data_IF_643753365415
#
_entry.id   IF_643753365415
#
_cell.length_a   1.000
_cell.length_b   1.000
_cell.length_c   1.000
_cell.angle_alpha   90.00
_cell.angle_beta   90.00
_cell.angle_gamma   90.00
#
_symmetry.space_group_name_H-M   'P 1'
#
loop_
_entity.id
_entity.type
_entity.pdbx_description
1 polymer ?
#
# COMPACT_ATOMS: atom_id res chain seq x y z
N UNK A 1 32.68 24.29 19.19
CA UNK A 1 32.14 23.33 17.79
C UNK A 1 32.27 22.46 18.14
N UNK A 2 30.62 21.88 18.52
CA UNK A 2 30.29 20.36 19.06
C UNK A 2 30.14 19.13 17.68
N UNK A 3 30.95 18.12 17.18
CA UNK A 3 30.72 17.68 16.54
C UNK A 3 29.75 16.56 16.26
N UNK A 4 28.60 16.96 16.47
CA UNK A 4 27.48 15.66 16.84
C UNK A 4 27.96 14.48 16.00
N UNK A 5 27.85 13.69 16.64
CA UNK A 5 27.99 11.89 16.79
C UNK A 5 27.02 11.38 15.76
N UNK A 6 27.38 10.67 14.90
CA UNK A 6 26.36 10.33 13.90
C UNK A 6 25.27 9.15 14.49
N UNK A 7 24.17 9.12 14.67
CA UNK A 7 23.16 8.04 15.42
C UNK A 7 23.40 7.12 14.91
N UNK A 8 23.81 6.12 15.88
CA UNK A 8 24.16 4.68 15.61
C UNK A 8 22.68 3.88 15.44
N UNK A 9 22.96 3.73 13.82
CA UNK A 9 21.76 2.40 13.48
C UNK A 9 21.74 1.59 14.72
N UNK A 10 21.04 1.54 15.43
CA UNK A 10 20.74 0.28 16.77
C UNK A 10 20.87 -1.30 16.33
N UNK A 11 21.59 -1.71 16.58
CA UNK A 11 21.51 -2.98 16.82
C UNK A 11 20.14 -4.09 16.61
N UNK A 12 19.23 -3.32 16.34
CA UNK A 12 18.02 -3.83 16.00
C UNK A 12 17.77 -4.91 14.92
N UNK A 13 18.34 -4.48 13.89
CA UNK A 13 17.81 -4.96 12.72
C UNK A 13 18.58 -6.15 12.02
N UNK A 14 19.40 -6.95 12.74
CA UNK A 14 20.31 -8.14 13.08
C UNK A 14 19.13 -9.12 13.11
N UNK A 15 18.11 -8.97 13.86
CA UNK A 15 17.30 -10.29 14.19
C UNK A 15 15.39 -10.34 13.58
N UNK A 16 15.42 -9.54 12.64
CA UNK A 16 14.02 -9.01 12.10
C UNK A 16 14.04 -9.77 10.41
N UNK A 17 12.76 -10.83 10.43
CA UNK A 17 12.73 -11.34 9.71
C UNK A 17 11.57 -10.96 8.96
N UNK A 18 12.19 -10.81 7.53
CA UNK A 18 11.22 -9.79 6.82
C UNK A 18 10.87 -10.70 5.65
N UNK A 19 9.37 -10.32 5.64
CA UNK A 19 8.14 -11.55 5.11
C UNK A 19 7.70 -10.88 3.70
N UNK A 20 7.92 -9.76 3.33
CA UNK A 20 7.41 -8.96 2.02
C UNK A 20 8.37 -7.79 1.91
N UNK A 21 8.63 -7.23 0.78
CA UNK A 21 8.83 -5.96 0.19
C UNK A 21 8.25 -5.10 -0.78
N UNK A 22 7.72 -3.59 -0.48
CA UNK A 22 7.10 -3.40 -2.08
C UNK A 22 8.34 -2.10 -2.38
N UNK A 23 8.67 -2.09 -3.60
CA UNK A 23 9.27 -0.67 -4.12
C UNK A 23 8.31 0.26 -4.69
N UNK A 24 8.51 1.49 -4.13
CA UNK A 24 7.95 2.58 -4.88
C UNK A 24 8.97 3.79 -5.48
N UNK A 25 8.69 3.99 -6.87
CA UNK A 25 8.89 5.40 -7.37
C UNK A 25 9.08 6.41 -6.60
N UNK A 26 9.87 7.38 -6.57
CA UNK A 26 9.77 8.17 -6.34
C UNK A 26 8.98 9.62 -7.68
N UNK A 27 9.00 10.25 -7.73
CA UNK A 27 8.37 11.24 -8.99
C UNK A 27 8.63 12.57 -8.44
N UNK A 28 9.29 13.07 -7.40
CA UNK A 28 10.02 14.02 -6.78
C UNK A 28 11.58 14.16 -7.16
N UNK A 29 12.10 13.05 -7.11
CA UNK A 29 13.38 12.62 -7.80
C UNK A 29 14.04 11.39 -8.89
N UNK A 30 13.77 12.15 -9.82
CA UNK A 30 14.42 10.84 -11.11
C UNK A 30 15.46 9.90 -10.16
N UNK A 31 14.52 8.53 -10.53
CA UNK A 31 15.61 7.03 -9.54
C UNK A 31 15.13 7.26 -8.26
N UNK A 32 14.84 8.12 -7.81
CA UNK A 32 14.85 8.08 -6.66
C UNK A 32 13.83 6.43 -6.06
N UNK A 33 13.90 5.78 -5.06
CA UNK A 33 13.48 4.91 -5.04
C UNK A 33 13.03 4.79 -3.76
N UNK A 34 11.66 4.56 -3.13
CA UNK A 34 11.29 4.23 -1.46
C UNK A 34 11.12 2.54 -1.20
N UNK A 35 11.63 1.91 -0.29
CA UNK A 35 11.36 0.92 -0.43
C UNK A 35 10.59 0.69 1.03
N UNK A 36 9.45 -0.24 0.65
CA UNK A 36 8.73 -0.96 2.63
C UNK A 36 9.16 -2.04 2.17
N UNK A 37 9.02 -2.61 3.46
CA UNK A 37 9.33 -3.66 4.45
C UNK A 37 8.25 -4.07 5.13
N UNK A 38 7.45 -5.35 5.33
CA UNK A 38 6.74 -5.53 6.34
C UNK A 38 7.78 -6.91 6.53
N UNK A 39 7.43 -7.97 8.36
CA UNK A 39 8.60 -8.15 8.49
C UNK A 39 7.18 -9.70 9.34
N UNK A 40 7.82 -10.62 9.67
CA UNK A 40 7.08 -12.23 10.31
C UNK A 40 6.79 -11.18 11.52
N UNK A 41 5.24 -11.14 12.22
CA UNK A 41 4.77 -10.78 13.34
C UNK A 41 5.24 -12.08 14.41
N UNK A 42 5.65 -11.37 15.31
CA UNK A 42 6.14 -11.63 16.43
C UNK A 42 5.29 -12.00 17.73
N UNK A 43 5.21 -12.40 18.64
CA UNK A 43 4.95 -12.69 19.57
C UNK A 43 6.07 -12.22 20.63
N UNK A 44 5.54 -11.29 21.55
CA UNK A 44 6.83 -10.29 22.07
C UNK A 44 6.81 -11.25 23.13
N UNK A 45 7.74 -11.91 24.70
CA UNK A 45 7.92 -12.40 25.61
C UNK A 45 7.54 -11.47 26.68
N UNK A 46 6.51 -12.40 27.55
CA UNK A 46 5.98 -11.14 28.66
C UNK A 46 4.78 -10.95 28.75
N UNK A 47 3.73 -12.14 27.60
CA UNK A 47 2.15 -11.63 27.02
C UNK A 47 2.01 -10.28 26.71
N UNK A 48 3.26 -9.09 26.27
CA UNK A 48 2.14 -8.40 24.75
C UNK A 48 1.92 -8.61 23.72
N UNK A 49 1.03 -7.47 23.85
CA UNK A 49 0.28 -7.76 22.57
C UNK A 49 1.13 -8.09 21.23
N UNK A 50 0.96 -8.72 20.31
CA UNK A 50 1.87 -9.34 18.97
C UNK A 50 2.27 -7.82 18.23
N UNK A 51 3.11 -7.93 17.56
CA UNK A 51 3.91 -6.43 17.03
C UNK A 51 3.89 -7.47 15.53
N UNK A 52 4.08 -6.66 14.69
CA UNK A 52 4.76 -6.66 13.43
C UNK A 52 5.17 -5.78 13.05
N UNK A 53 6.74 -5.72 12.66
CA UNK A 53 7.71 -4.46 12.05
C UNK A 53 7.44 -4.36 10.72
N UNK A 54 7.58 -2.95 10.81
CA UNK A 54 7.75 -2.38 8.93
C UNK A 54 8.43 -1.55 9.18
N UNK A 55 9.49 -1.22 7.85
CA UNK A 55 10.25 -0.02 7.53
C UNK A 55 9.73 0.41 6.53
N UNK A 56 9.52 2.13 6.39
CA UNK A 56 10.01 2.40 4.99
C UNK A 56 11.54 3.08 4.78
N UNK A 57 12.35 2.74 3.73
CA UNK A 57 13.55 3.21 3.33
C UNK A 57 13.60 4.34 2.63
N UNK A 58 14.21 5.43 2.63
CA UNK A 58 14.66 6.65 1.15
C UNK A 58 13.49 7.51 1.51
N UNK A 59 13.06 7.48 2.66
CA UNK A 59 12.01 8.91 3.46
C UNK A 59 12.62 9.23 4.12
N UNK A 60 13.82 9.08 5.25
CA UNK A 60 14.77 10.07 5.75
C UNK A 60 14.47 9.23 7.26
N UNK A 61 13.47 8.96 8.03
CA UNK A 61 13.93 8.60 9.07
C UNK A 61 13.54 6.90 9.13
N UNK A 62 14.13 5.60 8.54
CA UNK A 62 14.69 4.49 8.77
C UNK A 62 14.66 3.89 9.73
N UNK A 63 13.84 4.00 10.99
CA UNK A 63 13.68 3.43 12.38
C UNK A 63 12.80 2.29 11.60
N UNK A 64 13.08 1.06 12.50
CA UNK A 64 12.05 0.03 12.73
C UNK A 64 10.82 0.61 13.64
N UNK A 65 9.50 0.51 12.49
CA UNK A 65 8.25 0.81 13.23
C UNK A 65 7.21 -0.63 13.58
N UNK A 66 6.38 -0.68 15.00
CA UNK A 66 5.23 -1.75 14.45
C UNK A 66 3.81 -1.28 13.98
N UNK A 67 3.10 -2.31 14.01
CA UNK A 67 1.79 -2.69 14.28
C UNK A 67 1.62 -3.73 15.50
N UNK A 68 0.39 -3.18 15.93
CA UNK A 68 0.62 -3.60 17.44
C UNK A 68 -0.98 -4.66 17.61
N UNK A 69 -1.59 -5.54 18.03
CA UNK A 69 -2.85 -5.82 18.00
C UNK A 69 -3.24 -7.53 18.80
N UNK A 70 -4.27 -7.96 19.20
CA UNK A 70 -4.06 -9.16 20.19
C UNK A 70 -3.58 -10.18 19.83
N UNK A 71 -3.53 -10.42 18.37
CA UNK A 71 -3.01 -11.19 17.88
C UNK A 71 -2.18 -11.15 16.21
N UNK A 72 -2.19 -11.92 15.87
CA UNK A 72 -0.86 -11.70 14.56
C UNK A 72 -1.30 -11.44 12.87
N UNK A 73 -2.51 -11.18 13.21
CA UNK A 73 -3.80 -11.07 12.37
C UNK A 73 -3.95 -9.28 12.03
N UNK A 74 -4.38 -9.13 12.97
CA UNK A 74 -4.58 -7.45 13.14
C UNK A 74 -2.96 -6.57 13.66
N UNK A 75 -2.22 -7.55 13.72
CA UNK A 75 -0.90 -6.49 13.85
C UNK A 75 0.06 -6.45 12.49
N UNK A 76 -0.34 -7.46 11.37
CA UNK A 76 -0.10 -7.22 9.99
C UNK A 76 -1.20 -6.11 9.49
N UNK A 77 -2.56 -5.97 9.92
CA UNK A 77 -3.41 -4.80 9.34
C UNK A 77 -2.99 -3.46 9.98
N UNK A 78 -2.49 -3.86 11.12
CA UNK A 78 -2.20 -2.96 11.81
C UNK A 78 -1.00 -1.91 11.46
N UNK A 79 0.25 -3.32 10.86
CA UNK A 79 1.34 -2.74 10.42
C UNK A 79 1.45 -1.81 9.12
N UNK A 80 0.28 -2.33 8.27
CA UNK A 80 -0.51 -1.98 6.84
C UNK A 80 -0.58 -0.68 7.03
N UNK A 81 -1.95 -0.26 7.77
CA UNK A 81 -2.31 0.83 8.07
C UNK A 81 -1.40 2.07 8.54
N UNK A 82 -0.32 2.09 9.16
CA UNK A 82 0.94 2.28 9.62
C UNK A 82 1.27 2.90 8.40
N UNK A 83 2.04 2.18 7.48
CA UNK A 83 2.75 1.87 6.68
C UNK A 83 2.29 3.07 5.46
N UNK A 84 0.79 3.19 5.07
CA UNK A 84 0.32 3.81 4.34
C UNK A 84 -0.07 5.32 5.07
N UNK A 85 -0.25 5.18 6.36
CA UNK A 85 -0.23 6.67 6.94
C UNK A 85 0.86 7.24 6.98
N UNK A 86 2.08 6.85 7.20
CA UNK A 86 3.57 7.51 7.05
C UNK A 86 3.85 8.03 5.76
N UNK A 87 3.27 6.88 4.56
CA UNK A 87 3.44 7.51 2.70
C UNK A 87 2.60 8.56 2.90
N UNK A 88 1.72 8.88 3.06
CA UNK A 88 0.73 10.01 3.12
C UNK A 88 1.15 11.19 3.60
N UNK A 89 0.96 10.38 5.20
CA UNK A 89 1.71 11.81 6.18
C UNK A 89 3.41 12.29 4.69
N UNK A 90 4.02 11.76 4.26
CA UNK A 90 5.40 12.08 3.96
C UNK A 90 5.21 13.19 2.88
N UNK A 91 3.86 13.19 2.31
CA UNK A 91 3.87 14.37 1.27
C UNK A 91 4.25 13.73 0.12
N UNK A 92 5.57 12.71 -0.14
CA UNK A 92 6.53 12.72 -1.31
C UNK A 92 5.14 11.49 -2.67
N UNK A 93 5.15 12.42 -3.82
CA UNK A 93 4.53 11.80 -4.82
C UNK A 93 5.27 10.30 -4.81
N UNK A 94 4.42 9.29 -4.89
CA UNK A 94 4.76 7.72 -4.73
C UNK A 94 4.43 7.10 -5.77
N UNK A 95 4.81 6.05 -6.97
CA UNK A 95 3.83 5.33 -7.97
C UNK A 95 4.71 3.93 -7.56
N UNK A 96 3.66 2.53 -7.64
CA UNK A 96 3.91 1.42 -6.82
C UNK A 96 4.50 1.06 -8.61
N UNK A 97 5.66 0.46 -8.90
CA UNK A 97 6.27 -0.29 -10.44
C UNK A 97 5.12 -1.03 -10.65
N UNK A 98 4.24 -0.87 -10.77
CA UNK A 98 3.31 -1.42 -12.07
C UNK A 98 2.71 -0.68 -13.08
N UNK A 99 2.85 -1.22 -14.28
CA UNK A 99 2.37 -0.62 -14.97
C UNK A 99 1.02 -0.26 -15.41
N UNK A 100 0.52 0.68 -15.32
CA UNK A 100 -0.70 1.40 -15.45
C UNK A 100 -0.97 2.03 -13.92
N UNK A 101 -0.55 2.04 -13.22
CA UNK A 101 -0.68 2.40 -11.63
C UNK A 101 -0.99 4.04 -11.48
N UNK A 102 -2.01 4.65 -11.32
CA UNK A 102 -2.07 5.82 -11.53
C UNK A 102 -1.18 6.69 -10.20
N UNK A 103 -1.13 8.12 -10.76
CA UNK A 103 -0.46 8.46 -9.62
C UNK A 103 -0.67 8.69 -8.44
N UNK A 104 0.43 8.78 -7.63
CA UNK A 104 0.15 8.55 -5.94
C UNK A 104 -0.53 7.48 -5.91
N UNK A 105 -0.21 5.90 -6.63
CA UNK A 105 -0.76 4.61 -6.41
C UNK A 105 0.23 4.36 -5.69
N UNK A 106 0.21 3.58 -4.16
CA UNK A 106 1.36 3.53 -2.82
C UNK A 106 0.98 1.56 -3.38
N UNK A 107 -0.35 1.35 -3.48
CA UNK A 107 -1.05 -0.08 -3.74
C UNK A 107 -1.11 0.07 -2.07
N UNK A 108 -0.80 0.61 -1.16
CA UNK A 108 -1.24 0.12 0.46
C UNK A 108 -3.19 1.09 0.59
N UNK A 109 -3.56 0.17 0.88
CA UNK A 109 -5.16 0.42 1.27
C UNK A 109 -5.65 1.27 2.11
N UNK A 110 -6.85 1.82 2.06
CA UNK A 110 -6.96 2.65 3.35
C UNK A 110 -8.22 1.38 3.97
N UNK A 111 -8.11 1.27 5.09
CA UNK A 111 -8.97 0.43 5.72
C UNK A 111 -10.48 1.38 5.73
N UNK A 112 -11.65 0.85 5.84
CA UNK A 112 -12.83 1.37 6.11
C UNK A 112 -13.02 1.20 7.45
N UNK A 113 -13.40 2.38 8.04
CA UNK A 113 -13.08 2.84 9.73
C UNK A 113 -14.09 2.01 10.44
N UNK A 114 -14.21 1.16 11.51
CA UNK A 114 -14.96 1.05 11.62
C UNK A 114 -15.50 1.32 13.22
N UNK A 115 -14.50 2.11 13.47
CA UNK A 115 -14.70 2.91 15.07
C UNK A 115 -15.98 3.89 15.23
N UNK A 116 -17.38 4.00 14.13
CA UNK A 116 -18.40 4.41 13.68
C UNK A 116 -19.20 3.42 13.95
N UNK A 117 -18.91 2.06 14.21
CA UNK A 117 -20.51 0.97 14.62
C UNK A 117 -20.01 0.08 12.95
N UNK A 118 -20.81 -1.07 12.91
CA UNK A 118 -21.02 -1.56 12.23
C UNK A 118 -21.94 -1.43 10.92
N UNK A 119 -22.70 -1.16 11.42
CA UNK A 119 -23.41 -0.35 10.08
C UNK A 119 -22.86 0.84 9.64
N UNK A 120 -22.76 1.47 10.17
CA UNK A 120 -21.51 2.71 9.12
C UNK A 120 -20.40 2.27 8.05
N UNK A 121 -20.15 0.92 8.94
CA UNK A 121 -19.07 0.26 8.15
C UNK A 121 -19.65 -0.41 7.02
N UNK A 122 -20.91 -1.16 6.91
CA UNK A 122 -21.94 -1.50 6.20
C UNK A 122 -21.48 -1.06 5.14
N UNK A 123 -22.31 0.39 5.51
CA UNK A 123 -22.54 1.36 4.49
C UNK A 123 -21.60 1.95 3.88
N UNK A 124 -20.77 2.22 4.13
CA UNK A 124 -19.42 2.26 3.60
C UNK A 124 -18.84 1.42 2.23
N UNK A 125 -18.80 0.23 3.02
CA UNK A 125 -18.56 -0.98 1.98
C UNK A 125 -19.45 -1.03 0.87
N UNK A 126 -20.85 -1.04 0.98
CA UNK A 126 -21.82 -1.15 0.01
C UNK A 126 -21.48 0.05 -0.84
N UNK A 127 -21.70 1.29 -0.65
CA UNK A 127 -20.93 2.34 -1.58
C UNK A 127 -19.75 2.07 -2.39
N UNK A 128 -19.00 1.34 -1.67
CA UNK A 128 -17.55 1.03 -2.51
C UNK A 128 -18.27 -0.31 -3.34
N UNK A 129 -18.54 -0.99 -3.12
CA UNK A 129 -18.97 -2.01 -3.92
C UNK A 129 -19.88 -1.43 -5.18
N UNK A 130 -21.03 -0.69 -5.08
CA UNK A 130 -21.43 -0.14 -5.93
C UNK A 130 -21.21 0.69 -7.15
N UNK A 131 -19.91 1.81 -6.09
CA UNK A 131 -18.97 2.06 -7.62
C UNK A 131 -18.05 1.51 -8.47
N UNK A 132 -17.48 0.41 -7.78
CA UNK A 132 -16.82 -0.63 -8.23
C UNK A 132 -17.41 -1.70 -9.38
N UNK A 133 -18.82 -1.66 -9.10
CA UNK A 133 -19.48 -2.09 -9.98
C UNK A 133 -19.68 -1.48 -11.69
N UNK A 134 -20.42 0.19 -11.17
CA UNK A 134 -20.29 1.12 -11.68
C UNK A 134 -19.58 0.91 -12.79
N UNK A 135 -18.63 1.83 -12.63
CA UNK A 135 -16.76 1.16 -13.24
C UNK A 135 -17.03 0.03 -14.30
N UNK A 136 -16.86 -0.75 -13.63
CA UNK A 136 -16.68 -2.41 -14.38
C UNK A 136 -17.81 -2.15 -15.21
N UNK A 137 -18.88 -1.69 -15.17
CA UNK A 137 -19.85 -1.94 -16.23
C UNK A 137 -19.20 -0.91 -17.68
N UNK A 138 -18.84 0.36 -17.18
CA UNK A 138 -18.17 1.59 -18.12
C UNK A 138 -17.47 0.49 -18.99
N UNK A 139 -16.39 -0.44 -17.86
CA UNK A 139 -15.37 -0.98 -19.01
C UNK A 139 -15.62 -1.82 -19.70
N UNK A 140 -16.85 -2.91 -19.37
CA UNK A 140 -17.13 -3.71 -20.03
C UNK A 140 -17.45 -3.24 -21.56
N UNK A 141 -18.47 -2.09 -21.51
CA UNK A 141 -18.80 -1.32 -22.60
C UNK A 141 -18.34 -0.91 -23.79
N UNK A 142 -16.94 -0.27 -23.11
CA UNK A 142 -15.95 0.10 -24.20
C UNK A 142 -15.27 -0.74 -24.41
N UNK A 143 -15.02 -2.08 -23.78
CA UNK A 143 -14.33 -3.35 -24.65
C UNK A 143 -15.45 -3.40 -25.74
N UNK A 144 -16.30 -4.06 -25.33
CA UNK A 144 -17.21 -4.23 -26.49
C UNK A 144 -17.49 -3.47 -27.99
N UNK A 145 -17.69 -2.34 -27.11
CA UNK A 145 -17.51 -1.07 -28.59
C UNK A 145 -15.96 -1.09 -29.26
N UNK A 146 -15.02 -1.18 -28.93
CA UNK A 146 -13.86 -0.96 -29.38
C UNK A 146 -14.06 -2.87 -30.19
N UNK A 147 -13.93 -3.83 -30.01
CA UNK A 147 -14.08 -5.04 -30.51
C UNK A 147 -15.30 -4.84 -31.66
N UNK A 148 -16.45 -4.43 -31.35
CA UNK A 148 -17.40 -4.13 -32.68
C UNK A 148 -16.88 -3.20 -33.72
N UNK A 149 -16.08 -2.46 -33.81
CA UNK A 149 -15.42 -1.27 -34.34
C UNK A 149 -13.90 -1.72 -35.12
N UNK A 150 -13.40 -2.72 -34.32
CA UNK A 150 -12.65 -3.79 -35.12
C UNK A 150 -13.39 -4.95 -35.97
N UNK A 151 -14.14 -5.65 -35.56
CA UNK A 151 -15.00 -6.19 -36.36
C UNK A 151 -15.23 -6.07 -38.12
N UNK A 152 -15.47 -4.46 -37.26
CA UNK A 152 -16.72 -3.56 -38.95
C UNK A 152 -14.95 -3.66 -39.42
N UNK A 153 -14.14 -2.76 -39.23
CA UNK A 153 -12.97 -2.25 -40.19
C UNK A 153 -12.21 -4.07 -40.62
N UNK A 154 -12.57 -4.93 -39.94
CA UNK A 154 -11.60 -6.40 -41.02
C UNK A 154 -12.76 -6.94 -41.80
N UNK A 155 -13.85 -6.18 -41.72
CA UNK A 155 -14.37 -6.83 -43.08
C UNK A 155 -14.16 -6.27 -44.59
N UNK A 156 -14.26 -7.11 -45.33
CA UNK A 156 -13.27 -6.82 -47.04
C UNK A 156 -14.63 -6.22 -47.46
N UNK A 157 -14.74 -5.18 -47.97
CA UNK A 157 -15.48 -5.21 -49.36
C UNK A 157 -15.44 -6.06 -50.52
N UNK A 158 -16.72 -6.67 -50.45
CA UNK A 158 -16.81 -7.53 -51.65
C UNK A 158 -16.87 -6.99 -52.85
N UNK A 159 -16.15 -6.86 -53.88
CA UNK A 159 -16.38 -6.31 -55.28
C UNK A 159 -17.55 -6.78 -55.56
#
# INVERSE_FOLDING_TARGET
>A
MVMSKPKKITSRTKGTRWMAERRLERRDAVGGIVVVRIGVPVWPPGAGPWKCPFIILGLGDESIQFGYSEDSMGAIQNALSGIRSMLVQSGIPLRWELEGAEENDTGFQMAVPFAYGLGFQQHLEKMIEAEIEERARLFRELIERREARRKARAKPQKG
#
